data_IF_624130398385
#
_entry.id   IF_624130398385
#
_cell.length_a   1.000
_cell.length_b   1.000
_cell.length_c   1.000
_cell.angle_alpha   90.00
_cell.angle_beta   90.00
_cell.angle_gamma   90.00
#
_symmetry.space_group_name_H-M   'P 1'
#
loop_
_entity.id
_entity.type
_entity.pdbx_description
1 polymer ?
#
# COMPACT_ATOMS: atom_id res chain seq x y z
N UNK A 1 31.13 -23.85 43.87
CA UNK A 1 30.13 -23.50 43.90
C UNK A 1 29.14 -22.40 42.82
N UNK A 2 29.04 -22.78 41.74
CA UNK A 2 28.52 -22.31 40.49
C UNK A 2 27.67 -21.77 40.54
N UNK A 3 27.00 -20.65 41.02
CA UNK A 3 25.43 -20.61 40.56
C UNK A 3 24.52 -19.57 39.52
N UNK A 4 24.57 -20.86 38.50
CA UNK A 4 23.39 -20.81 37.71
C UNK A 4 22.15 -20.00 38.02
N UNK A 5 22.27 -18.48 37.66
CA UNK A 5 21.35 -17.94 36.95
C UNK A 5 20.68 -17.91 35.75
N UNK A 6 19.35 -18.95 36.07
CA UNK A 6 18.30 -19.26 35.19
C UNK A 6 17.53 -18.07 34.76
N UNK A 7 17.73 -16.64 33.98
CA UNK A 7 17.10 -15.80 33.36
C UNK A 7 15.81 -16.50 32.69
N UNK A 8 15.06 -16.60 32.98
CA UNK A 8 13.34 -16.65 32.69
C UNK A 8 13.19 -15.10 32.13
N UNK A 9 13.27 -15.29 30.67
CA UNK A 9 13.03 -13.99 29.86
C UNK A 9 11.63 -13.89 29.95
N UNK A 10 11.00 -12.86 30.81
CA UNK A 10 9.29 -12.34 30.24
C UNK A 10 9.22 -12.53 28.77
N UNK A 11 9.90 -12.13 28.27
CA UNK A 11 9.57 -11.70 26.62
C UNK A 11 9.39 -12.85 25.65
N UNK A 12 9.81 -14.22 26.09
CA UNK A 12 9.33 -15.18 25.60
C UNK A 12 8.02 -15.82 25.62
N UNK A 13 7.15 -15.34 26.92
CA UNK A 13 5.71 -15.92 27.27
C UNK A 13 4.82 -15.44 26.82
N UNK A 14 4.98 -13.78 26.28
CA UNK A 14 4.21 -13.09 25.38
C UNK A 14 4.14 -13.64 24.07
N UNK A 15 5.33 -13.59 23.20
CA UNK A 15 5.31 -13.89 21.69
C UNK A 15 4.59 -15.71 21.85
N UNK A 16 4.86 -16.48 22.59
CA UNK A 16 3.79 -18.06 22.28
C UNK A 16 2.39 -17.60 22.66
N UNK A 17 1.43 -17.03 23.31
CA UNK A 17 0.29 -16.36 23.40
C UNK A 17 -0.22 -15.54 22.30
N UNK A 18 0.60 -14.90 21.24
CA UNK A 18 0.01 -14.54 20.25
C UNK A 18 0.07 -15.78 19.44
N UNK A 19 0.79 -16.65 19.12
CA UNK A 19 0.70 -17.09 18.05
C UNK A 19 -0.42 -18.32 18.26
N UNK A 20 -0.60 -18.58 19.75
CA UNK A 20 -1.79 -19.52 19.72
C UNK A 20 -3.24 -19.24 19.35
N UNK A 21 -3.04 -17.90 19.16
CA UNK A 21 -4.94 -17.25 19.08
C UNK A 21 -5.41 -17.38 17.36
N UNK A 22 -4.31 -17.73 16.27
CA UNK A 22 -4.67 -17.85 15.08
C UNK A 22 -4.97 -19.04 14.10
N UNK A 23 -5.51 -19.95 14.81
CA UNK A 23 -5.68 -21.32 14.84
C UNK A 23 -7.23 -21.92 14.71
N UNK A 24 -7.92 -21.22 14.87
CA UNK A 24 -9.49 -20.92 15.09
C UNK A 24 -10.67 -20.46 14.09
N UNK A 25 -10.21 -20.66 12.70
CA UNK A 25 -11.73 -20.16 11.91
C UNK A 25 -11.65 -21.16 10.71
N UNK A 26 -12.58 -22.07 11.08
CA UNK A 26 -12.65 -23.35 9.70
C UNK A 26 -14.63 -23.86 10.23
N UNK A 27 -15.10 -22.66 9.34
CA UNK A 27 -16.57 -22.78 9.56
C UNK A 27 -17.18 -23.67 8.01
N UNK A 28 -17.97 -24.97 8.45
CA UNK A 28 -18.30 -25.36 7.11
C UNK A 28 -19.37 -24.43 6.14
N UNK A 29 -18.97 -24.58 4.91
CA UNK A 29 -19.98 -23.46 4.20
C UNK A 29 -21.15 -24.04 3.63
N UNK A 30 -22.41 -23.72 3.90
CA UNK A 30 -23.39 -24.14 3.80
C UNK A 30 -23.61 -23.95 2.28
N UNK A 31 -24.43 -24.97 1.23
CA UNK A 31 -24.89 -25.30 0.48
C UNK A 31 -25.67 -23.83 0.28
N UNK A 32 -25.98 -23.08 -1.88
CA UNK A 32 -27.37 -22.44 -1.91
C UNK A 32 -28.14 -22.79 -2.55
N UNK A 33 -29.18 -22.13 -2.31
CA UNK A 33 -30.48 -22.29 -2.39
C UNK A 33 -30.94 -22.87 -3.57
N UNK A 34 -31.87 -23.83 -4.16
CA UNK A 34 -32.57 -23.38 -5.75
C UNK A 34 -33.12 -22.30 -5.99
N UNK A 35 -32.63 -21.87 -7.71
CA UNK A 35 -32.84 -20.94 -8.36
C UNK A 35 -34.42 -20.80 -8.50
N UNK A 36 -34.89 -19.57 -8.54
CA UNK A 36 -36.42 -19.50 -8.92
C UNK A 36 -36.85 -18.09 -9.93
N UNK A 37 -37.77 -18.61 -11.02
CA UNK A 37 -38.04 -18.04 -12.35
C UNK A 37 -38.34 -16.72 -12.54
N UNK A 38 -38.57 -16.03 -11.19
CA UNK A 38 -39.89 -14.71 -11.07
C UNK A 38 -39.52 -13.71 -10.72
N UNK A 39 -37.86 -13.85 -10.36
CA UNK A 39 -37.12 -12.73 -10.28
C UNK A 39 -36.80 -11.85 -11.77
N UNK A 40 -37.10 -10.90 -12.36
CA UNK A 40 -37.30 -9.72 -12.95
C UNK A 40 -35.74 -9.43 -12.11
N UNK A 41 -34.80 -9.32 -13.33
CA UNK A 41 -33.25 -8.98 -12.77
C UNK A 41 -33.29 -7.70 -12.00
N UNK A 42 -32.96 -7.74 -10.27
CA UNK A 42 -32.96 -6.50 -10.00
C UNK A 42 -32.03 -5.50 -10.62
N UNK A 43 -32.47 -3.77 -10.63
CA UNK A 43 -31.69 -3.29 -11.42
C UNK A 43 -29.44 -4.04 -11.10
N UNK A 44 -29.27 -3.98 -12.00
CA UNK A 44 -27.76 -4.46 -11.83
C UNK A 44 -27.13 -3.24 -10.87
N UNK A 45 -26.19 -4.10 -9.64
CA UNK A 45 -25.73 -3.30 -8.96
C UNK A 45 -24.56 -2.09 -9.22
N UNK A 46 -24.35 -0.79 -8.71
CA UNK A 46 -23.58 -0.02 -8.73
C UNK A 46 -22.55 -1.25 -9.06
N UNK A 47 -22.08 -0.82 -10.48
CA UNK A 47 -20.21 -0.87 -10.74
C UNK A 47 -20.44 -2.79 -11.37
N UNK A 48 -21.93 -2.44 -12.31
CA UNK A 48 -21.73 -3.81 -12.92
C UNK A 48 -20.71 -3.61 -14.59
N UNK A 49 -20.23 -4.44 -14.84
CA UNK A 49 -19.66 -4.38 -15.87
C UNK A 49 -19.99 -3.71 -17.35
N UNK A 50 -19.95 -3.10 -17.78
CA UNK A 50 -20.24 -2.54 -18.98
C UNK A 50 -20.16 -3.72 -20.59
N UNK A 51 -20.54 -3.87 -21.39
CA UNK A 51 -20.51 -5.23 -22.40
C UNK A 51 -20.14 -4.16 -23.63
N UNK A 52 -19.39 -4.42 -23.83
CA UNK A 52 -19.54 -4.39 -25.55
C UNK A 52 -19.66 -5.44 -26.23
N UNK A 53 -20.43 -5.28 -27.10
CA UNK A 53 -20.43 -5.89 -28.15
C UNK A 53 -20.51 -5.77 -29.88
N UNK A 54 -19.65 -6.26 -30.61
CA UNK A 54 -19.62 -6.09 -31.75
C UNK A 54 -19.53 -7.49 -32.95
N UNK A 55 -20.37 -6.54 -34.02
CA UNK A 55 -20.74 -7.97 -34.93
C UNK A 55 -21.05 -6.89 -36.44
N UNK A 56 -21.53 -7.82 -37.54
CA UNK A 56 -21.18 -7.15 -39.13
C UNK A 56 -22.47 -6.00 -39.07
N UNK A 57 -23.57 -6.69 -38.02
CA UNK A 57 -25.08 -5.34 -38.18
C UNK A 57 -25.10 -4.06 -37.23
N UNK A 58 -24.73 -4.69 -36.12
CA UNK A 58 -24.76 -4.02 -34.70
C UNK A 58 -23.40 -4.27 -33.60
N UNK A 59 -23.32 -2.34 -33.46
CA UNK A 59 -22.06 -2.49 -32.55
C UNK A 59 -22.26 -1.54 -31.42
N UNK A 60 -22.17 -1.74 -30.15
CA UNK A 60 -22.84 -0.93 -28.93
C UNK A 60 -22.27 -1.57 -27.74
N UNK A 61 -22.59 -0.87 -26.75
CA UNK A 61 -21.84 -1.09 -25.28
C UNK A 61 -23.75 -0.93 -24.77
N UNK A 62 -23.63 -2.33 -23.74
CA UNK A 62 -25.00 -2.23 -22.58
C UNK A 62 -24.70 -2.61 -20.94
N UNK A 63 -24.98 -2.37 -20.05
CA UNK A 63 -25.13 -2.54 -18.68
C UNK A 63 -25.43 -4.20 -18.73
N UNK A 64 -26.18 -4.61 -19.39
CA UNK A 64 -26.99 -5.99 -19.37
C UNK A 64 -26.56 -6.84 -19.92
N UNK A 65 -25.72 -7.72 -19.43
CA UNK A 65 -25.23 -9.12 -20.16
C UNK A 65 -26.55 -10.03 -21.17
N UNK A 66 -27.70 -10.19 -20.87
CA UNK A 66 -28.76 -10.34 -21.41
C UNK A 66 -28.88 -9.50 -23.14
N UNK A 67 -28.93 -8.35 -22.56
CA UNK A 67 -29.17 -7.73 -24.17
C UNK A 67 -27.74 -7.56 -25.03
N UNK A 68 -26.46 -7.26 -24.47
CA UNK A 68 -25.76 -7.89 -25.08
C UNK A 68 -25.39 -9.40 -26.00
N UNK A 69 -25.76 -10.33 -25.20
CA UNK A 69 -26.39 -11.59 -25.23
C UNK A 69 -27.12 -11.43 -27.09
N UNK A 70 -28.46 -11.11 -26.51
CA UNK A 70 -29.41 -10.66 -27.75
C UNK A 70 -28.99 -10.23 -28.43
N UNK A 71 -27.75 -9.37 -29.00
CA UNK A 71 -27.73 -8.89 -29.63
C UNK A 71 -26.63 -9.28 -30.72
N UNK A 72 -25.88 -10.69 -30.22
CA UNK A 72 -25.08 -11.28 -30.44
C UNK A 72 -25.12 -12.63 -30.82
N UNK A 73 -26.63 -13.00 -30.53
CA UNK A 73 -26.87 -14.38 -30.70
C UNK A 73 -27.46 -14.57 -32.04
N UNK A 74 -26.97 -15.73 -32.59
CA UNK A 74 -27.29 -16.11 -34.55
C UNK A 74 -26.40 -15.43 -34.95
N UNK A 75 -25.65 -14.43 -34.97
CA UNK A 75 -25.06 -13.66 -35.86
C UNK A 75 -23.42 -13.75 -36.07
N UNK A 76 -22.83 -14.69 -37.34
CA UNK A 76 -22.08 -14.81 -37.70
C UNK A 76 -20.74 -14.11 -37.22
N UNK A 77 -19.95 -14.55 -36.19
CA UNK A 77 -18.66 -13.74 -36.20
C UNK A 77 -18.70 -12.40 -35.15
N UNK A 78 -20.19 -12.51 -34.57
CA UNK A 78 -20.18 -11.53 -33.63
C UNK A 78 -19.82 -12.31 -31.94
N UNK A 79 -19.43 -10.87 -31.55
CA UNK A 79 -18.80 -11.31 -29.74
C UNK A 79 -19.21 -10.38 -29.21
N UNK A 80 -19.08 -10.77 -27.90
CA UNK A 80 -19.30 -10.02 -26.75
C UNK A 80 -18.01 -10.12 -25.64
N UNK A 81 -17.33 -8.69 -25.48
CA UNK A 81 -16.63 -8.92 -24.51
C UNK A 81 -17.08 -7.98 -22.74
N UNK A 82 -17.07 -8.95 -21.93
CA UNK A 82 -17.04 -7.74 -20.43
C UNK A 82 -15.81 -6.68 -20.72
N UNK A 83 -16.26 -5.55 -21.03
CA UNK A 83 -15.57 -4.11 -20.93
C UNK A 83 -15.60 -3.58 -19.30
N UNK A 84 -15.15 -4.90 -18.22
CA UNK A 84 -14.93 -4.05 -17.71
C UNK A 84 -14.60 -2.79 -16.94
N UNK A 85 -15.81 -1.84 -17.18
CA UNK A 85 -15.41 -0.85 -16.68
C UNK A 85 -14.55 -0.38 -15.35
N UNK A 86 -13.24 -0.83 -15.57
CA UNK A 86 -12.56 -0.14 -14.82
C UNK A 86 -12.89 1.12 -14.46
N UNK A 87 -13.35 1.25 -13.04
CA UNK A 87 -13.54 2.36 -12.51
C UNK A 87 -12.92 3.76 -12.90
N UNK A 88 -12.34 3.59 -14.17
CA UNK A 88 -11.29 4.35 -14.88
C UNK A 88 -11.96 5.87 -15.00
N UNK A 89 -13.62 5.56 -15.21
CA UNK A 89 -14.26 7.37 -15.17
C UNK A 89 -13.63 8.08 -13.89
N UNK A 90 -13.41 7.25 -13.09
CA UNK A 90 -12.63 8.11 -12.02
C UNK A 90 -10.92 7.77 -11.80
N UNK A 91 -10.42 8.31 -13.21
CA UNK A 91 -9.04 8.28 -13.01
C UNK A 91 -8.07 8.38 -11.81
N UNK A 92 -7.08 7.39 -11.78
CA UNK A 92 -6.74 7.33 -10.41
C UNK A 92 -5.65 9.20 -10.43
N UNK A 93 -5.63 9.38 -9.21
CA UNK A 93 -4.95 10.79 -9.05
C UNK A 93 -3.60 10.51 -8.09
N UNK A 94 -2.06 10.54 -8.84
CA UNK A 94 -1.54 10.63 -8.31
C UNK A 94 -0.67 11.98 -7.26
N UNK A 95 0.03 11.33 -6.42
CA UNK A 95 0.57 12.07 -5.70
C UNK A 95 2.54 11.92 -5.58
N UNK A 96 3.32 12.69 -5.92
CA UNK A 96 4.57 12.93 -6.07
C UNK A 96 5.04 13.74 -4.76
N UNK A 97 5.71 12.84 -3.78
CA UNK A 97 5.89 12.95 -2.47
C UNK A 97 7.59 13.36 -2.60
N UNK A 98 8.08 12.63 -3.37
CA UNK A 98 9.42 13.41 -3.91
C UNK A 98 9.83 12.93 -5.64
N UNK A 99 10.30 14.04 -5.83
CA UNK A 99 10.60 13.49 -7.58
C UNK A 99 10.74 15.51 -7.88
N UNK A 100 11.32 15.53 -9.26
CA UNK A 100 11.48 17.05 -10.08
C UNK A 100 10.53 18.09 -9.41
N UNK A 101 9.55 17.75 -9.57
CA UNK A 101 8.12 18.66 -8.49
C UNK A 101 7.02 17.89 -8.07
N UNK A 102 6.83 17.96 -6.52
CA UNK A 102 6.13 17.58 -5.75
C UNK A 102 4.58 17.85 -5.95
N UNK A 103 3.74 16.98 -5.62
CA UNK A 103 2.29 17.78 -6.05
C UNK A 103 0.77 16.51 -6.08
N UNK A 104 -0.07 17.02 -6.60
CA UNK A 104 -0.56 15.90 -6.67
C UNK A 104 -1.52 16.36 -9.00
N UNK A 105 -1.51 15.38 -9.28
CA UNK A 105 -1.75 15.32 -10.73
C UNK A 105 -2.76 14.45 -11.00
N UNK A 106 -3.04 14.89 -12.01
CA UNK A 106 -4.35 13.93 -12.36
C UNK A 106 -4.11 12.60 -13.37
N UNK A 107 -3.03 12.32 -14.00
CA UNK A 107 -2.71 11.59 -14.39
C UNK A 107 -1.43 11.03 -14.60
N UNK A 108 -0.98 9.37 -14.95
CA UNK A 108 0.20 9.20 -14.30
C UNK A 108 1.39 10.06 -15.66
N UNK A 109 0.39 9.97 -17.01
CA UNK A 109 1.50 10.76 -17.93
C UNK A 109 2.15 12.00 -17.79
N UNK A 110 1.70 12.85 -16.75
CA UNK A 110 2.30 14.04 -16.06
C UNK A 110 3.28 13.74 -15.19
N UNK A 111 2.94 12.82 -13.83
CA UNK A 111 3.51 12.21 -13.15
C UNK A 111 4.91 11.73 -13.24
N UNK A 112 4.51 11.08 -14.23
CA UNK A 112 5.19 10.02 -14.19
C UNK A 112 7.08 10.88 -14.75
N UNK A 113 7.09 11.80 -15.52
CA UNK A 113 8.09 12.16 -16.25
C UNK A 113 8.72 13.00 -14.54
N UNK A 114 8.47 13.41 -13.62
CA UNK A 114 8.54 13.80 -12.31
C UNK A 114 9.53 13.37 -11.37
N UNK A 115 8.89 11.51 -11.35
CA UNK A 115 9.63 10.34 -10.73
C UNK A 115 10.30 9.26 -11.45
N UNK A 116 10.19 9.19 -12.62
CA UNK A 116 10.89 8.19 -13.62
C UNK A 116 12.32 8.58 -14.06
N UNK A 117 12.79 7.59 -13.60
CA UNK A 117 14.86 7.57 -13.62
C UNK A 117 15.13 9.06 -12.49
N UNK A 118 14.47 9.13 -11.79
CA UNK A 118 14.80 9.73 -10.35
C UNK A 118 15.05 9.13 -9.29
N UNK A 119 15.93 9.50 -9.18
CA UNK A 119 16.85 8.58 -7.43
C UNK A 119 15.73 8.67 -6.46
N UNK A 120 15.59 7.95 -5.46
CA UNK A 120 14.79 8.61 -4.42
C UNK A 120 13.54 9.23 -4.19
N UNK A 121 12.97 9.32 -5.82
CA UNK A 121 11.63 9.40 -6.32
C UNK A 121 10.34 8.61 -5.44
N UNK A 122 9.57 9.58 -5.01
CA UNK A 122 8.48 8.63 -4.08
C UNK A 122 7.20 9.11 -4.25
N UNK A 123 6.05 8.60 -4.98
CA UNK A 123 4.59 8.66 -5.28
C UNK A 123 4.10 7.72 -4.74
N UNK A 124 2.66 7.52 -4.95
CA UNK A 124 1.64 6.96 -4.64
C UNK A 124 0.24 7.35 -5.73
N UNK A 125 -0.30 6.59 -6.07
CA UNK A 125 -1.61 6.38 -6.52
C UNK A 125 -3.01 6.60 -5.85
N UNK A 126 -4.01 7.23 -5.70
CA UNK A 126 -5.24 7.51 -5.27
C UNK A 126 -6.32 7.42 -5.42
N UNK A 127 -7.56 6.73 -5.05
CA UNK A 127 -8.64 6.87 -5.96
C UNK A 127 -9.43 8.13 -6.51
N UNK A 128 -8.97 9.05 -5.12
CA UNK A 128 -10.36 10.53 -5.52
C UNK A 128 -9.21 11.73 -5.55
N UNK A 129 -9.35 12.88 -6.19
CA UNK A 129 -8.58 14.35 -6.00
C UNK A 129 -8.18 14.28 -4.38
N UNK A 130 -9.83 13.94 -3.95
CA UNK A 130 -9.96 14.66 -2.12
C UNK A 130 -8.86 14.06 -1.50
N UNK A 131 -8.95 12.86 -1.61
CA UNK A 131 -8.10 11.38 -0.75
C UNK A 131 -6.17 12.12 -1.34
N UNK A 132 -6.15 12.52 -2.29
CA UNK A 132 -4.60 12.50 -2.93
C UNK A 132 -4.13 14.38 -2.77
N UNK A 133 -5.24 15.18 -2.24
CA UNK A 133 -5.01 16.13 -1.76
C UNK A 133 -4.22 16.37 -0.46
N UNK A 134 -5.30 15.34 0.39
CA UNK A 134 -5.66 15.58 1.70
C UNK A 134 -3.87 14.20 2.17
N UNK A 135 -3.72 13.21 1.57
CA UNK A 135 -2.57 12.54 1.98
C UNK A 135 -1.40 13.62 1.39
N UNK A 136 -1.24 14.41 0.58
CA UNK A 136 -0.29 15.65 -0.23
C UNK A 136 -0.20 16.43 0.73
N UNK A 137 -1.12 17.05 1.39
CA UNK A 137 -0.77 18.35 2.66
C UNK A 137 -0.47 17.64 3.81
N UNK A 138 -0.82 16.20 4.23
CA UNK A 138 -0.67 15.94 5.53
C UNK A 138 1.27 15.65 5.61
N UNK A 139 1.73 14.95 4.26
CA UNK A 139 3.09 14.96 3.91
C UNK A 139 3.73 16.40 4.26
N UNK A 140 3.18 17.58 3.23
CA UNK A 140 3.72 18.81 3.48
C UNK A 140 3.34 18.90 4.49
N UNK A 141 2.34 19.50 5.53
CA UNK A 141 2.50 19.94 6.94
C UNK A 141 4.35 18.90 7.83
N UNK A 142 4.27 17.87 7.58
CA UNK A 142 5.51 17.31 8.21
C UNK A 142 6.77 17.66 7.38
N UNK A 143 7.06 18.23 6.33
CA UNK A 143 7.85 18.14 5.43
C UNK A 143 8.48 16.95 5.14
N UNK A 144 7.64 16.28 4.86
CA UNK A 144 7.85 14.90 4.30
C UNK A 144 8.04 14.80 2.44
N UNK A 145 7.73 15.82 1.95
CA UNK A 145 7.55 16.16 1.09
C UNK A 145 9.01 16.77 0.29
N UNK A 146 9.53 16.93 -1.25
CA UNK A 146 11.24 16.93 -1.18
C UNK A 146 11.06 17.06 -3.01
N UNK A 147 11.38 18.21 -3.40
CA UNK A 147 12.24 18.15 -4.99
C UNK A 147 13.03 18.21 -4.92
N UNK A 148 13.80 17.30 -6.11
CA UNK A 148 15.12 16.53 -6.42
C UNK A 148 15.55 17.42 -7.27
N UNK A 149 16.55 17.90 -7.48
CA UNK A 149 17.50 18.32 -8.15
C UNK A 149 18.21 17.51 -8.83
N UNK A 150 17.85 17.52 -10.34
CA UNK A 150 18.67 16.04 -10.95
C UNK A 150 20.12 16.48 -11.58
N UNK A 151 20.93 17.71 -11.00
CA UNK A 151 22.22 18.11 -11.40
C UNK A 151 22.74 17.56 -9.47
N UNK A 152 22.28 17.78 -8.45
CA UNK A 152 22.91 17.50 -7.29
C UNK A 152 21.41 16.42 -6.80
N UNK A 153 21.40 15.52 -6.66
CA UNK A 153 20.64 14.49 -5.83
C UNK A 153 21.67 14.32 -4.37
N UNK A 154 21.31 15.23 -3.70
CA UNK A 154 22.18 15.34 -2.11
C UNK A 154 21.31 14.00 -1.45
N UNK A 155 22.21 13.88 -0.63
CA UNK A 155 21.73 12.69 -0.11
C UNK A 155 20.15 12.60 0.77
N UNK A 156 19.16 11.63 0.72
CA UNK A 156 18.53 11.40 1.52
C UNK A 156 17.60 12.17 2.53
N UNK A 157 18.97 12.43 3.37
CA UNK A 157 18.62 12.99 5.08
C UNK A 157 18.09 14.25 5.74
N UNK A 158 18.30 15.09 4.58
CA UNK A 158 17.49 16.47 5.45
C UNK A 158 15.69 16.56 5.33
N UNK A 159 15.24 15.35 6.21
CA UNK A 159 14.12 15.85 6.34
C UNK A 159 13.76 16.01 7.87
N UNK A 160 13.67 17.46 8.39
CA UNK A 160 13.27 17.69 9.47
C UNK A 160 13.04 16.46 10.68
N UNK A 161 11.50 15.77 10.30
CA UNK A 161 10.73 15.11 11.17
C UNK A 161 10.56 13.69 10.47
N UNK A 162 11.56 12.91 10.50
CA UNK A 162 11.29 11.41 9.99
C UNK A 162 9.88 11.07 10.42
N UNK A 163 9.17 10.01 10.18
CA UNK A 163 8.18 9.14 10.90
C UNK A 163 8.88 7.99 11.94
N UNK A 164 8.21 8.34 12.75
CA UNK A 164 8.63 7.17 13.80
C UNK A 164 7.43 5.99 13.64
N UNK A 165 8.71 4.99 13.86
CA UNK A 165 7.91 3.46 14.02
C UNK A 165 6.97 3.31 15.54
N UNK A 166 6.07 2.55 15.15
CA UNK A 166 5.16 2.02 16.38
C UNK A 166 5.86 0.70 16.57
N UNK A 167 5.92 1.30 18.50
CA UNK A 167 6.50 0.35 18.95
C UNK A 167 5.78 -0.12 19.93
N UNK A 168 5.75 -1.66 20.37
CA UNK A 168 4.59 -1.97 21.51
C UNK A 168 4.39 -1.52 23.08
N UNK A 169 5.42 -0.59 23.52
CA UNK A 169 4.62 0.05 24.27
C UNK A 169 3.61 1.13 24.16
N UNK A 170 3.79 1.58 23.08
CA UNK A 170 2.46 2.56 22.17
C UNK A 170 1.61 2.08 21.62
N UNK A 171 1.50 1.19 21.71
CA UNK A 171 0.30 0.39 20.82
C UNK A 171 -1.37 1.05 21.30
N UNK A 172 -1.55 1.14 22.62
CA UNK A 172 -2.70 1.52 22.75
C UNK A 172 -2.91 3.37 22.15
N UNK A 173 -1.87 3.66 22.39
CA UNK A 173 -2.02 5.49 22.09
C UNK A 173 -2.07 5.47 20.04
N UNK A 174 -1.20 4.21 19.80
CA UNK A 174 -1.46 3.90 17.89
C UNK A 174 -2.93 3.54 17.86
N UNK A 175 -3.32 2.63 18.62
CA UNK A 175 -4.70 2.30 17.87
C UNK A 175 -5.82 3.51 17.86
N UNK A 176 -5.63 4.68 18.51
CA UNK A 176 -6.08 5.79 18.70
C UNK A 176 -6.38 7.23 17.72
N UNK A 177 -4.93 6.69 16.88
CA UNK A 177 -4.80 7.89 16.15
C UNK A 177 -5.80 8.51 15.35
N UNK A 178 -5.73 9.48 14.75
CA UNK A 178 -6.75 10.22 13.88
C UNK A 178 -6.41 8.90 12.69
N UNK A 179 -7.34 9.30 11.91
CA UNK A 179 -7.53 8.55 10.09
C UNK A 179 -6.48 9.73 10.14
N UNK A 180 -5.39 8.81 9.48
CA UNK A 180 -4.24 9.00 8.58
C UNK A 180 -4.85 9.19 6.98
N UNK A 181 -4.45 10.46 6.10
CA UNK A 181 -5.09 10.18 4.77
C UNK A 181 -3.82 9.23 3.87
N UNK A 182 -3.27 9.36 4.37
CA UNK A 182 -1.94 8.40 4.13
C UNK A 182 -2.45 6.69 3.23
N UNK A 183 -3.40 6.40 4.22
CA UNK A 183 -4.04 4.91 4.23
C UNK A 183 -5.32 5.03 2.93
N UNK A 184 -5.61 6.00 2.91
CA UNK A 184 -6.88 6.34 2.05
C UNK A 184 -7.00 5.51 0.47
N UNK A 185 -6.13 5.22 0.16
CA UNK A 185 -6.74 3.95 -1.01
C UNK A 185 -7.45 2.98 -1.05
N UNK A 186 -7.70 3.10 -2.28
CA UNK A 186 -9.32 2.26 -2.99
C UNK A 186 -9.94 0.97 -1.53
N UNK A 187 -9.07 0.72 -0.77
CA UNK A 187 -9.90 -0.65 0.09
C UNK A 187 -9.37 -0.14 1.72
N UNK A 188 -10.38 0.51 2.24
CA UNK A 188 -10.26 0.63 3.74
C UNK A 188 -10.24 -0.72 4.26
N UNK A 189 -10.49 -1.68 4.08
CA UNK A 189 -9.74 -2.95 4.36
C UNK A 189 -8.33 -3.74 3.97
N UNK A 190 -7.75 -2.61 3.36
CA UNK A 190 -5.91 -3.21 3.21
C UNK A 190 -5.40 -3.20 4.85
N UNK A 191 -5.95 -4.00 6.10
CA UNK A 191 -5.28 -3.77 6.85
C UNK A 191 -3.57 -4.09 6.77
N UNK A 192 -2.83 -3.15 6.21
CA UNK A 192 -1.53 -3.53 6.00
C UNK A 192 -0.61 -2.61 5.97
N UNK A 193 0.10 -3.01 7.17
CA UNK A 193 1.42 -2.87 7.87
C UNK A 193 2.78 -2.68 7.06
N UNK A 194 3.99 -1.60 7.73
CA UNK A 194 5.02 -1.98 6.10
C UNK A 194 5.86 -1.58 7.36
N UNK A 195 6.70 -2.90 7.86
CA UNK A 195 7.91 -3.36 8.42
C UNK A 195 8.99 -2.85 7.82
N UNK A 196 10.10 -2.13 8.82
CA UNK A 196 11.43 -1.62 8.10
C UNK A 196 12.36 -2.32 9.51
N UNK A 197 13.35 -2.99 8.59
CA UNK A 197 14.09 -3.99 8.98
C UNK A 197 15.24 -3.20 9.26
N UNK A 198 16.14 -2.76 8.34
CA UNK A 198 17.17 -2.22 7.94
C UNK A 198 16.72 -0.24 7.52
N UNK A 199 17.14 0.52 8.37
CA UNK A 199 16.46 1.69 7.71
C UNK A 199 17.37 2.86 8.99
N UNK A 200 16.84 4.27 8.70
CA UNK A 200 16.99 5.35 9.50
C UNK A 200 16.61 4.90 11.15
N UNK A 201 15.10 4.62 10.95
CA UNK A 201 14.45 3.95 12.05
C UNK A 201 13.89 2.54 11.82
N UNK A 202 14.41 1.56 12.08
CA UNK A 202 13.82 0.14 12.10
C UNK A 202 12.10 0.02 12.96
N UNK A 203 11.56 -0.77 12.81
CA UNK A 203 10.13 -1.03 12.74
C UNK A 203 8.69 -1.17 12.50
N UNK A 204 7.51 -0.85 13.12
CA UNK A 204 6.85 -1.14 12.08
C UNK A 204 5.58 0.39 11.97
N UNK A 205 4.84 1.09 10.60
CA UNK A 205 4.83 2.09 10.00
C UNK A 205 2.98 1.22 9.86
N UNK A 206 1.92 2.65 9.85
CA UNK A 206 1.28 2.67 9.32
C UNK A 206 1.21 1.98 7.14
N UNK A 207 1.79 3.31 6.95
CA UNK A 207 1.48 3.61 5.35
C UNK A 207 3.11 3.41 4.43
N UNK A 208 2.92 3.26 3.40
CA UNK A 208 3.96 2.80 2.98
C UNK A 208 5.00 4.52 2.94
N UNK A 209 4.26 5.51 2.59
CA UNK A 209 5.24 6.43 2.54
C UNK A 209 6.30 6.82 3.89
N UNK A 210 5.16 6.58 4.99
CA UNK A 210 6.62 6.41 6.66
C UNK A 210 7.50 5.39 6.17
N UNK A 211 7.05 4.53 5.90
CA UNK A 211 8.41 3.38 5.67
C UNK A 211 9.28 3.49 4.39
N UNK A 212 9.02 3.94 3.30
CA UNK A 212 9.84 4.68 2.53
C UNK A 212 11.14 6.10 2.70
N UNK A 213 10.16 6.50 3.86
CA UNK A 213 10.87 7.99 3.94
C UNK A 213 12.10 7.63 4.80
N UNK A 214 12.19 6.06 5.82
CA UNK A 214 13.45 5.58 6.57
C UNK A 214 14.12 4.32 5.78
N UNK A 215 13.70 4.20 4.45
CA UNK A 215 14.62 3.18 3.44
C UNK A 215 15.26 4.02 2.44
N UNK A 216 14.74 4.93 1.94
CA UNK A 216 14.63 5.69 1.06
C UNK A 216 16.14 6.46 0.72
N UNK A 217 16.97 5.90 -0.50
CA UNK A 217 18.23 6.05 -0.65
C UNK A 217 19.32 5.52 0.26
N UNK A 218 19.42 4.46 0.90
CA UNK A 218 20.00 3.62 1.88
C UNK A 218 20.66 2.59 1.30
N UNK A 219 21.68 2.49 0.96
CA UNK A 219 22.50 0.99 1.21
C UNK A 219 22.12 0.04 2.12
N UNK A 220 21.70 -1.21 1.46
CA UNK A 220 21.20 -2.19 2.46
C UNK A 220 19.80 -2.14 3.11
N UNK A 221 19.09 -1.12 3.13
CA UNK A 221 17.84 -1.05 3.88
C UNK A 221 16.85 -1.82 3.01
N UNK A 222 16.12 -2.52 3.91
CA UNK A 222 15.33 -3.48 3.87
C UNK A 222 13.92 -3.24 4.41
N UNK A 223 12.72 -3.36 3.89
CA UNK A 223 11.58 -3.10 4.47
C UNK A 223 10.67 -4.45 3.65
N UNK A 224 9.26 -4.59 4.46
CA UNK A 224 8.20 -5.51 3.84
C UNK A 224 7.24 -5.39 4.10
N UNK A 225 5.92 -5.86 4.02
CA UNK A 225 4.36 -5.48 4.50
C UNK A 225 3.51 -6.41 4.33
N UNK A 226 3.29 -6.21 5.99
CA UNK A 226 2.14 -7.63 5.90
C UNK A 226 0.91 -7.49 6.16
N UNK A 227 -0.39 -7.91 5.32
CA UNK A 227 -1.75 -7.89 5.80
C UNK A 227 -2.34 -8.50 6.75
N UNK A 228 -3.12 -7.68 7.90
CA UNK A 228 -3.44 -8.36 8.63
C UNK A 228 -3.09 -7.53 9.91
N UNK A 229 -3.55 -7.77 11.54
CA UNK A 229 -3.46 -7.06 12.36
C UNK A 229 -2.16 -6.64 13.01
N UNK A 230 -2.12 -5.32 13.30
CA UNK A 230 -0.95 -4.67 14.15
C UNK A 230 0.08 -6.01 14.75
N UNK A 231 -0.45 -6.52 15.90
CA UNK A 231 0.23 -7.55 16.34
C UNK A 231 0.88 -8.49 15.57
N UNK A 232 0.61 -9.01 14.49
CA UNK A 232 1.16 -9.95 13.55
C UNK A 232 2.48 -9.26 13.04
N UNK A 233 2.42 -7.49 12.04
CA UNK A 233 3.32 -7.37 12.11
C UNK A 233 4.51 -6.90 13.19
N UNK A 234 3.96 -6.67 14.43
CA UNK A 234 4.77 -6.33 15.15
C UNK A 234 5.41 -7.77 15.31
N UNK A 235 4.71 -8.97 15.76
CA UNK A 235 5.67 -10.51 15.66
C UNK A 235 6.57 -10.72 14.69
N UNK A 236 6.31 -10.28 12.95
CA UNK A 236 7.27 -10.80 11.90
C UNK A 236 8.20 -9.81 12.09
N UNK A 237 8.30 -8.23 12.60
CA UNK A 237 9.47 -7.61 13.26
C UNK A 237 10.00 -8.04 13.93
N UNK A 238 9.73 -8.57 15.38
CA UNK A 238 10.55 -9.14 16.57
C UNK A 238 11.13 -10.79 15.91
N UNK A 239 10.44 -11.58 15.42
CA UNK A 239 11.02 -12.70 14.93
C UNK A 239 12.05 -12.59 14.15
N UNK A 240 12.05 -11.59 13.27
CA UNK A 240 13.37 -11.07 12.28
C UNK A 240 14.21 -10.37 13.04
N UNK A 241 14.30 -9.66 14.13
CA UNK A 241 15.03 -9.13 14.66
C UNK A 241 16.09 -10.37 15.89
N UNK A 242 15.05 -11.27 16.69
CA UNK A 242 15.45 -11.98 17.08
C UNK A 242 16.36 -13.26 16.43
N UNK A 243 15.94 -13.41 15.24
CA UNK A 243 16.52 -14.86 15.13
C UNK A 243 17.90 -14.21 14.28
N UNK A 244 17.66 -13.26 12.99
CA UNK A 244 18.95 -12.63 11.89
C UNK A 244 19.77 -12.26 12.06
N UNK A 245 19.51 -11.25 13.48
CA UNK A 245 20.12 -10.09 13.37
C UNK A 245 19.75 -8.60 12.58
N UNK A 246 19.00 -9.22 11.71
CA UNK A 246 18.74 -8.48 10.54
C UNK A 246 17.89 -6.89 10.95
N UNK A 247 17.79 -6.73 12.28
CA UNK A 247 17.34 -5.54 12.32
C UNK A 247 18.86 -4.49 12.49
N UNK A 248 18.55 -3.19 11.88
CA UNK A 248 19.81 -2.34 12.41
C UNK A 248 19.40 -1.10 11.92
N UNK A 249 20.19 -0.16 12.80
CA UNK A 249 19.89 0.82 12.30
C UNK A 249 21.00 1.50 11.10
N UNK A 250 20.19 2.20 10.15
CA UNK A 250 21.76 2.51 9.29
C UNK A 250 21.84 4.22 9.43
N UNK A 251 22.88 4.35 10.26
CA UNK A 251 23.22 5.80 10.10
C UNK A 251 23.26 6.40 8.84
N UNK A 252 22.90 7.53 8.17
CA UNK A 252 22.79 7.77 7.31
C UNK A 252 24.07 8.03 6.83
N UNK A 253 25.33 7.49 6.20
CA UNK A 253 26.51 8.07 5.84
C UNK A 253 26.48 9.62 5.44
N UNK A 254 26.87 10.19 6.62
CA UNK A 254 27.50 11.64 6.01
C UNK A 254 28.12 11.24 5.14
N UNK A 255 28.32 10.89 3.57
CA UNK A 255 28.63 10.86 2.43
C UNK A 255 29.92 12.43 2.10
N UNK A 256 30.63 12.48 3.17
CA UNK A 256 31.51 13.28 3.03
C UNK A 256 32.18 12.98 1.90
N UNK A 257 31.54 14.05 0.79
CA UNK A 257 32.52 14.27 -0.61
C UNK A 257 33.49 13.11 -0.89
N UNK A 258 33.14 11.71 -1.25
CA UNK A 258 33.34 11.03 -2.37
C UNK A 258 33.86 11.96 -3.70
N UNK A 259 34.70 12.76 -4.01
CA UNK A 259 34.88 13.48 -4.59
C UNK A 259 35.82 12.52 -5.65
N UNK A 260 35.77 11.34 -5.42
CA UNK A 260 37.21 10.15 -6.21
C UNK A 260 36.75 9.36 -7.58
N UNK A 261 35.62 10.01 -7.64
CA UNK A 261 35.42 9.25 -8.95
C UNK A 261 34.55 10.46 -10.56
N UNK A 262 36.05 10.56 -11.28
CA UNK A 262 36.11 11.47 -12.54
C UNK A 262 36.80 10.69 -13.36
#
# INVERSE_FOLDING_TARGET
MAHRHSSEDPDNAELAAILGRLSLAGSPRARPPPYQPDDHPAQPPLGSPLYQYSGPIRQGFTRLWSEAGAATQGVPGAHVHAVIQGSSLSGKRYVVFHGLRCGVFDSWNVAKPLVHRVSCALHRSYPTLETARAAFAYAEARSWTRVIDRNNPRPAHAIPALPQPIFTADVQSAIFVQPNPLHLSESIQDNKWYIVYKGIHPGVYRSYLESQLNVLGLSSATHDSVEGTLDLAIAMYLLQAVEDGNVSIISPAYTEDNEHFI
#
